data_IF_036771042140
#
_entry.id   IF_036771042140
#
_cell.length_a   1.000
_cell.length_b   1.000
_cell.length_c   1.000
_cell.angle_alpha   90.00
_cell.angle_beta   90.00
_cell.angle_gamma   90.00
#
_symmetry.space_group_name_H-M   'P 1'
#
loop_
_entity.id
_entity.type
_entity.pdbx_description
1 polymer ?
#
# COMPACT_ATOMS: atom_id res chain seq x y z
N UNK A 1 -13.91 10.73 -0.09
CA UNK A 1 -13.60 11.57 -0.11
C UNK A 1 -14.54 12.86 -0.31
N UNK A 2 -14.55 13.62 0.63
CA UNK A 2 -15.83 15.29 0.90
C UNK A 2 -14.39 16.36 -0.28
N UNK A 3 -15.77 16.69 -1.05
CA UNK A 3 -15.21 17.25 -2.30
C UNK A 3 -14.74 17.18 -3.60
N UNK A 4 -14.68 15.75 -3.44
CA UNK A 4 -13.67 14.74 -4.91
C UNK A 4 -15.05 14.41 -5.65
N UNK A 5 -14.59 13.84 -6.76
CA UNK A 5 -15.76 13.31 -7.72
C UNK A 5 -15.68 11.88 -8.20
N UNK A 6 -16.49 11.22 -8.60
CA UNK A 6 -16.50 9.87 -8.96
C UNK A 6 -15.31 9.53 -9.96
N UNK A 7 -14.19 8.15 -9.64
CA UNK A 7 -13.46 8.13 -10.46
C UNK A 7 -13.94 7.48 -11.63
N UNK A 8 -13.16 7.48 -12.53
CA UNK A 8 -13.18 6.09 -14.06
C UNK A 8 -12.70 4.76 -13.43
N UNK A 9 -13.68 3.88 -13.96
CA UNK A 9 -13.39 2.37 -13.08
C UNK A 9 -11.79 1.99 -13.37
N UNK A 10 -11.15 2.95 -14.12
CA UNK A 10 -9.29 2.51 -14.52
C UNK A 10 -8.36 3.90 -14.37
N UNK A 11 -8.90 4.75 -13.32
CA UNK A 11 -8.30 5.39 -12.99
C UNK A 11 -7.64 5.24 -11.78
N UNK A 12 -7.61 4.24 -11.02
CA UNK A 12 -6.71 4.03 -9.71
C UNK A 12 -6.78 2.13 -9.90
N UNK A 13 -6.05 1.45 -10.69
CA UNK A 13 -5.91 0.16 -11.26
C UNK A 13 -5.18 -0.42 -10.11
N UNK A 14 -4.17 0.88 -8.96
CA UNK A 14 -3.86 0.30 -8.13
C UNK A 14 -3.98 -0.11 -6.47
N UNK A 15 -5.44 1.10 -6.53
CA UNK A 15 -6.69 0.58 -5.33
C UNK A 15 -7.33 -0.53 -4.92
N UNK A 16 -6.94 -1.03 -3.99
CA UNK A 16 -7.29 -2.38 -3.65
C UNK A 16 -8.25 -2.03 -2.39
N UNK A 17 -9.37 -2.73 -1.97
CA UNK A 17 -10.53 -2.69 -1.14
C UNK A 17 -10.39 -3.66 0.04
N UNK A 18 -9.68 -3.63 0.98
CA UNK A 18 -10.13 -4.78 1.76
C UNK A 18 -11.20 -4.95 2.56
N UNK A 19 -12.28 -6.51 2.36
CA UNK A 19 -13.00 -6.50 2.97
C UNK A 19 -12.74 -7.81 4.09
N UNK A 20 -13.65 -7.96 4.97
CA UNK A 20 -13.87 -8.73 6.17
C UNK A 20 -15.21 -8.86 5.97
N UNK A 21 -15.73 -8.86 6.29
CA UNK A 21 -17.68 -8.74 6.83
C UNK A 21 -18.19 -7.61 5.43
N UNK A 22 -17.42 -6.61 5.77
CA UNK A 22 -17.87 -5.00 5.28
C UNK A 22 -16.58 -4.47 4.63
N UNK A 23 -16.81 -3.52 3.98
CA UNK A 23 -15.40 -2.56 3.51
C UNK A 23 -14.85 -2.04 4.84
N UNK A 24 -13.75 -2.64 4.79
CA UNK A 24 -12.80 -2.20 5.79
C UNK A 24 -11.62 -0.93 5.53
N UNK A 25 -10.85 -1.58 4.91
CA UNK A 25 -9.78 0.05 4.63
C UNK A 25 -9.39 0.01 2.86
N UNK A 26 -8.71 0.82 2.47
CA UNK A 26 -8.29 1.38 1.17
C UNK A 26 -6.75 0.80 1.11
N UNK A 27 -6.45 -0.07 0.24
CA UNK A 27 -4.74 -0.43 0.50
C UNK A 27 -4.53 -0.02 -0.95
N UNK A 28 -3.42 -0.30 -1.62
CA UNK A 28 -2.27 0.22 -2.28
C UNK A 28 -1.66 -1.09 -2.76
N UNK A 29 -2.00 -1.59 -4.54
CA UNK A 29 -1.42 -2.51 -5.08
C UNK A 29 0.49 -1.84 -5.51
N UNK A 30 1.48 -2.49 -4.86
CA UNK A 30 2.82 -1.90 -5.23
C UNK A 30 3.61 -3.04 -5.88
N UNK A 31 3.17 -4.59 -6.30
CA UNK A 31 3.86 -5.01 -7.53
C UNK A 31 2.53 -6.54 -7.15
N UNK A 32 2.87 -6.80 -8.23
CA UNK A 32 2.10 -8.59 -8.25
C UNK A 32 1.82 -9.38 -6.97
N UNK A 33 3.09 -8.71 -5.76
CA UNK A 33 2.22 -9.88 -4.81
C UNK A 33 2.08 -9.40 -3.58
N UNK A 34 2.30 -7.80 -3.87
CA UNK A 34 2.43 -7.25 -2.19
C UNK A 34 1.42 -6.05 -2.04
N UNK A 35 0.53 -5.64 -1.63
CA UNK A 35 0.19 -4.86 -0.70
C UNK A 35 0.96 -3.95 0.16
N UNK A 36 0.36 -2.71 0.07
CA UNK A 36 0.82 -1.76 0.94
C UNK A 36 -0.27 -1.22 1.77
N UNK A 37 0.12 -0.90 3.14
CA UNK A 37 -1.09 -0.75 3.67
C UNK A 37 -1.23 0.55 5.17
N UNK A 38 -1.42 0.66 6.04
CA UNK A 38 -1.48 1.33 6.72
C UNK A 38 -1.47 0.67 8.44
N UNK A 39 -0.47 0.25 9.45
CA UNK A 39 -0.25 -0.86 10.50
C UNK A 39 -1.35 -0.73 11.10
N UNK A 40 -1.94 0.51 11.26
CA UNK A 40 -3.41 0.80 12.49
C UNK A 40 -4.25 -0.34 12.52
N UNK A 41 -4.35 -0.36 10.82
CA UNK A 41 -5.77 -1.11 10.39
C UNK A 41 -5.50 -2.56 10.55
N UNK A 42 -4.37 -3.28 10.87
CA UNK A 42 -4.06 -4.19 11.81
C UNK A 42 -4.51 -4.93 12.88
N UNK A 43 -4.97 -3.62 13.47
CA UNK A 43 -5.20 -4.31 15.26
C UNK A 43 -6.74 -4.96 15.12
N UNK A 44 -7.72 -5.35 13.92
CA UNK A 44 -8.70 -6.06 13.90
C UNK A 44 -8.17 -7.40 13.28
N UNK A 45 -7.31 -7.71 12.97
CA UNK A 45 -6.78 -9.10 11.95
C UNK A 45 -6.08 -10.07 13.14
N UNK A 46 -6.09 -11.15 13.12
CA UNK A 46 -5.35 -11.89 13.30
C UNK A 46 -4.16 -11.50 12.72
N UNK A 47 -2.95 -11.86 13.88
CA UNK A 47 -1.78 -11.62 12.40
C UNK A 47 -1.33 -12.75 11.94
N UNK A 48 -1.80 -13.05 10.78
CA UNK A 48 -1.48 -13.45 9.96
C UNK A 48 -0.12 -14.16 9.14
N UNK A 49 0.80 -14.35 8.75
CA UNK A 49 2.09 -15.22 8.36
C UNK A 49 2.07 -14.05 7.21
N UNK A 50 1.25 -13.37 6.69
CA UNK A 50 1.69 -12.56 5.76
C UNK A 50 1.68 -11.29 5.90
N UNK A 51 1.18 -10.46 6.77
CA UNK A 51 1.48 -9.33 7.12
C UNK A 51 3.06 -8.81 8.14
N UNK A 52 3.67 -8.08 7.31
CA UNK A 52 5.31 -7.21 7.88
C UNK A 52 5.13 -6.04 8.27
N UNK A 53 5.33 -5.94 9.57
CA UNK A 53 5.48 -4.29 10.44
C UNK A 53 6.44 -3.80 10.21
N UNK A 54 6.53 -2.72 10.42
CA UNK A 54 7.47 -1.72 10.98
C UNK A 54 7.72 -1.76 12.25
N UNK A 55 8.74 -1.98 13.11
CA UNK A 55 8.60 -2.64 14.43
C UNK A 55 8.57 -1.42 15.28
N UNK A 56 9.39 -0.14 14.76
CA UNK A 56 9.43 0.88 15.79
C UNK A 56 8.85 2.15 15.19
N UNK A 57 7.63 1.78 15.21
CA UNK A 57 6.39 2.58 15.49
C UNK A 57 6.38 3.76 14.25
N UNK A 58 5.91 3.36 13.02
CA UNK A 58 5.12 4.14 12.43
C UNK A 58 4.01 3.05 11.32
N UNK A 59 3.12 4.49 10.35
CA UNK A 59 1.83 3.57 10.35
C UNK A 59 1.76 2.59 9.15
N UNK A 60 2.78 1.86 8.96
CA UNK A 60 3.41 1.31 7.54
C UNK A 60 3.24 -0.33 7.69
N UNK A 61 2.23 -1.17 6.66
CA UNK A 61 2.36 -2.48 6.71
C UNK A 61 2.31 -2.99 5.06
N UNK A 62 2.72 -4.13 5.38
CA UNK A 62 3.11 -4.81 4.00
C UNK A 62 2.11 -6.08 4.07
N UNK A 63 1.36 -6.21 2.82
CA UNK A 63 0.73 -7.62 3.01
C UNK A 63 0.76 -8.43 1.97
N UNK A 64 1.56 -9.37 2.33
CA UNK A 64 1.74 -10.65 0.89
C UNK A 64 0.58 -11.17 0.37
N UNK A 65 0.58 -11.17 -0.81
CA UNK A 65 -1.06 -12.06 -1.34
C UNK A 65 -0.85 -13.47 -1.33
N UNK A 66 -1.63 -14.53 -1.20
CA UNK A 66 -1.62 -15.56 -1.18
C UNK A 66 -1.14 -16.39 -2.58
N UNK A 67 -1.43 -15.18 -3.99
CA UNK A 67 -1.23 -15.27 -5.64
C UNK A 67 -0.81 -13.87 -5.98
N UNK A 68 -0.18 -13.98 -6.53
CA UNK A 68 0.50 -12.85 -7.68
C UNK A 68 -1.08 -13.17 -8.65
N UNK A 69 -1.07 -11.36 -8.70
CA UNK A 69 -2.19 -10.66 -9.46
C UNK A 69 -2.02 -10.66 -10.69
N UNK A 70 -2.53 -11.06 -11.38
CA UNK A 70 -2.17 -10.72 -12.97
C UNK A 70 -2.54 -9.25 -13.85
N UNK A 71 -1.79 -8.61 -14.35
CA UNK A 71 -2.22 -7.22 -14.54
C UNK A 71 -2.56 -7.36 -15.59
N UNK A 72 -3.38 -6.24 -15.68
CA UNK A 72 -4.53 -6.21 -16.74
C UNK A 72 -4.66 -4.65 -16.76
N UNK A 73 -6.11 -3.53 -17.70
CA UNK A 73 -6.56 -2.33 -17.83
C UNK A 73 -6.83 -2.23 -15.97
N UNK A 74 -7.32 -2.91 -15.50
CA UNK A 74 -8.20 -2.62 -14.35
C UNK A 74 -7.53 -3.12 -13.24
N UNK A 75 -6.23 -3.82 -13.62
CA UNK A 75 -5.16 -4.35 -12.27
C UNK A 75 -3.71 -3.78 -12.74
N UNK A 76 -3.36 -2.56 -11.94
CA UNK A 76 -1.83 -2.31 -12.13
C UNK A 76 -0.99 -1.73 -11.08
N UNK A 77 0.04 -2.36 -10.56
CA UNK A 77 0.83 -1.94 -9.27
C UNK A 77 1.19 -0.08 -9.72
N UNK A 78 1.25 0.13 -8.27
CA UNK A 78 1.60 1.85 -8.11
C UNK A 78 3.30 1.77 -7.79
N UNK A 79 3.79 2.77 -8.66
CA UNK A 79 5.38 2.39 -8.80
C UNK A 79 5.64 3.33 -7.54
N UNK A 80 6.25 2.55 -6.56
CA UNK A 80 7.18 3.40 -5.21
C UNK A 80 7.54 4.97 -6.02
N UNK A 81 7.90 6.03 -4.85
CA UNK A 81 8.55 7.11 -5.18
C UNK A 81 9.88 7.05 -5.14
N UNK A 82 10.56 7.74 -6.53
CA UNK A 82 12.23 7.89 -6.23
C UNK A 82 12.65 8.59 -5.85
N UNK A 83 11.93 9.95 -5.47
CA UNK A 83 12.23 10.40 -4.65
C UNK A 83 11.26 11.10 -3.86
N UNK A 84 11.34 12.19 -2.66
CA UNK A 84 10.46 12.86 -2.14
C UNK A 84 9.72 13.97 -2.57
N UNK A 85 8.43 14.10 -2.25
CA UNK A 85 7.17 14.86 -3.20
C UNK A 85 8.04 16.43 -2.52
N UNK A 86 8.08 17.04 -3.48
CA UNK A 86 8.39 19.06 -3.24
C UNK A 86 7.09 19.41 -2.32
N UNK A 87 7.71 20.15 -1.86
CA UNK A 87 6.84 20.91 -0.71
C UNK A 87 5.51 21.70 -1.96
N UNK A 88 4.38 21.54 -1.87
CA UNK A 88 3.51 22.21 -2.59
C UNK A 88 3.25 21.18 -3.61
N UNK A 89 3.48 20.14 -3.82
CA UNK A 89 3.11 18.72 -5.29
C UNK A 89 1.20 18.68 -4.49
N UNK A 90 0.85 18.72 -5.71
CA UNK A 90 -0.67 18.22 -5.45
C UNK A 90 -0.73 16.78 -5.87
N UNK A 91 -1.40 16.08 -4.60
CA UNK A 91 -0.99 14.41 -4.26
C UNK A 91 -2.73 14.47 -5.06
N UNK A 92 -3.04 13.21 -6.04
CA UNK A 92 -4.45 12.67 -6.02
C UNK A 92 -4.69 11.71 -5.10
N UNK A 93 -5.89 11.90 -4.47
CA UNK A 93 -6.12 10.54 -3.90
C UNK A 93 -7.36 9.61 -4.73
N UNK A 94 -7.44 8.22 -4.48
CA UNK A 94 -8.09 7.68 -2.87
C UNK A 94 -6.68 7.04 -2.25
N UNK A 95 -5.85 6.64 -2.65
CA UNK A 95 -4.58 5.67 -2.28
C UNK A 95 -3.18 6.38 -2.11
N UNK A 96 -2.88 7.59 -0.93
CA UNK A 96 -2.04 7.83 -0.38
C UNK A 96 -0.89 7.51 0.83
N UNK A 97 0.04 6.97 1.14
CA UNK A 97 0.37 7.02 2.47
C UNK A 97 1.61 8.22 2.59
N UNK A 98 0.75 9.17 3.37
CA UNK A 98 2.38 10.14 3.51
C UNK A 98 3.38 9.65 3.72
N UNK A 99 4.72 9.93 3.21
CA UNK A 99 5.85 9.58 3.96
C UNK A 99 6.18 7.58 3.28
N UNK A 100 5.97 7.19 2.21
CA UNK A 100 5.78 6.09 1.87
C UNK A 100 7.38 6.34 1.39
N UNK A 101 8.50 7.11 0.89
CA UNK A 101 9.45 7.22 0.67
C UNK A 101 10.79 7.40 1.16
N UNK A 102 10.41 7.31 2.67
CA UNK A 102 11.00 7.33 4.20
C UNK A 102 11.30 5.69 4.48
N UNK A 103 10.10 4.86 3.75
CA UNK A 103 10.32 3.33 3.82
C UNK A 103 10.91 2.57 2.63
N UNK A 104 11.77 3.73 1.59
CA UNK A 104 11.55 3.11 0.52
C UNK A 104 12.69 2.05 0.42
N UNK A 105 13.37 2.00 1.04
CA UNK A 105 14.37 1.15 1.36
C UNK A 105 14.27 -0.41 2.10
N UNK A 106 13.50 -0.18 3.16
CA UNK A 106 12.66 -1.13 3.87
C UNK A 106 11.75 -1.71 3.17
N UNK A 107 10.74 -1.30 2.33
CA UNK A 107 10.19 -2.01 1.35
C UNK A 107 10.40 -2.99 -0.04
N UNK A 108 11.48 -2.10 -0.50
CA UNK A 108 12.38 -3.32 -1.51
C UNK A 108 12.97 -3.94 -0.97
N UNK A 109 13.61 -3.95 0.10
CA UNK A 109 13.90 -5.37 1.01
C UNK A 109 13.30 -6.57 1.24
N UNK A 110 12.41 -5.53 2.00
CA UNK A 110 11.18 -6.87 2.17
C UNK A 110 10.52 -7.51 0.72
N UNK A 111 10.44 -7.08 -0.20
CA UNK A 111 9.74 -7.11 -1.62
C UNK A 111 10.98 -8.36 -1.95
N UNK A 112 12.11 -7.98 -1.94
CA UNK A 112 13.47 -8.77 -2.19
C UNK A 112 13.39 -10.36 -1.77
N UNK A 113 12.58 -10.29 -0.49
CA UNK A 113 12.79 -11.53 0.35
C UNK A 113 13.61 -11.52 1.70
N UNK A 114 14.02 -10.32 1.69
CA UNK A 114 15.45 -10.04 2.96
C UNK A 114 14.86 -9.38 4.34
N UNK A 115 15.32 -10.10 4.81
CA UNK A 115 15.34 -9.54 6.59
C UNK A 115 15.40 -7.24 6.60
N UNK A 116 14.97 -7.12 6.53
CA UNK A 116 15.64 -5.60 7.07
C UNK A 116 14.58 -4.74 7.90
N UNK A 117 15.35 -3.64 8.96
CA UNK A 117 15.07 -2.95 9.85
C UNK A 117 14.27 -1.56 9.03
N UNK A 118 13.10 -1.22 9.98
CA UNK A 118 12.73 -0.62 10.00
C UNK A 118 13.41 0.94 9.54
N UNK A 119 13.41 2.17 9.04
CA UNK A 119 14.29 3.62 9.12
C UNK A 119 13.29 3.76 10.78
#
# INVERSE_FOLDING_TARGET
VIGGDECNINEHPFLVALYYSTFFCGMTLINQEWVLTAAHESEKFPKEKYFIFCPNNKDIMLIRLDKPVSNSEHIAPLSLPSSPPSVGSVCRKPALYTKVFDYLLWIQSIIAGNTATCP
#
